data_IF_052703063430
#
_entry.id   IF_052703063430
#
_cell.length_a   1.000
_cell.length_b   1.000
_cell.length_c   1.000
_cell.angle_alpha   90.00
_cell.angle_beta   90.00
_cell.angle_gamma   90.00
#
_symmetry.space_group_name_H-M   'P 1'
#
loop_
_entity.id
_entity.type
_entity.pdbx_description
1 polymer ?
#
# COMPACT_ATOMS: atom_id res chain seq x y z
N UNK A 1 41.19 1.90 -33.77
CA UNK A 1 41.13 2.22 -32.65
C UNK A 1 42.28 1.17 -31.46
N UNK A 2 42.84 2.84 -31.03
CA UNK A 2 43.75 2.30 -29.91
C UNK A 2 43.35 1.58 -28.40
N UNK A 3 44.10 0.87 -27.66
CA UNK A 3 44.03 0.21 -26.89
C UNK A 3 42.98 0.35 -25.53
N UNK A 4 43.33 2.41 -25.28
CA UNK A 4 42.93 3.02 -24.70
C UNK A 4 41.36 3.50 -25.00
N UNK A 5 41.08 3.40 -26.01
CA UNK A 5 39.82 3.44 -26.68
C UNK A 5 38.73 2.59 -26.49
N UNK A 6 39.64 1.28 -26.51
CA UNK A 6 38.99 -0.10 -26.26
C UNK A 6 38.50 0.24 -24.87
N UNK A 7 39.45 0.49 -24.08
CA UNK A 7 39.27 -0.02 -22.81
C UNK A 7 38.35 1.41 -22.10
N UNK A 8 38.00 2.41 -22.42
CA UNK A 8 37.04 3.21 -22.03
C UNK A 8 35.53 2.92 -22.72
N UNK A 9 35.60 2.31 -23.55
CA UNK A 9 34.21 1.81 -24.25
C UNK A 9 33.72 0.66 -23.76
N UNK A 10 34.52 -0.20 -23.73
CA UNK A 10 34.51 -1.75 -22.32
C UNK A 10 33.88 -1.08 -20.84
N UNK A 11 34.39 0.05 -20.24
CA UNK A 11 34.17 0.47 -19.08
C UNK A 11 32.78 1.06 -19.31
N UNK A 12 32.53 2.29 -20.21
CA UNK A 12 31.12 2.93 -20.60
C UNK A 12 30.01 1.91 -20.67
N UNK A 13 29.99 0.57 -21.48
CA UNK A 13 29.31 -0.15 -21.70
C UNK A 13 28.95 -1.09 -20.56
N UNK A 14 29.87 -1.75 -19.89
CA UNK A 14 29.31 -1.89 -18.64
C UNK A 14 29.18 -1.44 -17.42
N UNK A 15 28.86 0.20 -17.21
CA UNK A 15 28.78 0.84 -16.47
C UNK A 15 27.12 1.40 -16.94
N UNK A 16 26.85 1.52 -17.83
CA UNK A 16 25.35 1.36 -18.50
C UNK A 16 24.51 0.31 -18.50
N UNK A 17 25.28 -1.23 -18.77
CA UNK A 17 24.78 -2.37 -18.10
C UNK A 17 23.63 -2.26 -16.59
N UNK A 18 25.05 -2.15 -15.89
CA UNK A 18 24.98 -2.05 -14.60
C UNK A 18 23.59 -1.29 -14.06
N UNK A 19 23.53 -0.24 -14.76
CA UNK A 19 22.43 0.74 -14.35
C UNK A 19 21.49 0.38 -15.00
N UNK A 20 21.26 -0.26 -16.00
CA UNK A 20 19.99 -0.71 -16.46
C UNK A 20 19.55 -1.64 -15.79
N UNK A 21 20.10 -2.99 -15.44
CA UNK A 21 19.81 -4.00 -14.35
C UNK A 21 19.14 -3.54 -13.19
N UNK A 22 20.40 -2.39 -12.22
CA UNK A 22 19.58 -1.94 -10.80
C UNK A 22 18.06 -1.41 -11.03
N UNK A 23 18.10 -0.21 -12.46
CA UNK A 23 17.40 0.10 -12.60
C UNK A 23 15.76 -1.07 -12.92
N UNK A 24 15.77 -2.08 -13.83
CA UNK A 24 15.04 -2.99 -13.87
C UNK A 24 15.03 -4.10 -12.79
N UNK A 25 15.10 -3.86 -11.95
CA UNK A 25 15.02 -4.65 -10.61
C UNK A 25 13.77 -4.14 -9.89
N UNK A 26 14.01 -2.32 -9.93
CA UNK A 26 12.97 -1.92 -9.32
C UNK A 26 11.77 -2.33 -10.12
N UNK A 27 10.57 -3.36 -9.69
CA UNK A 27 9.59 -3.45 -10.24
C UNK A 27 8.51 -2.15 -10.96
N UNK A 28 8.87 -1.01 -10.40
CA UNK A 28 7.85 -0.42 -10.39
C UNK A 28 6.30 -0.08 -9.82
N UNK A 29 5.88 -1.28 -8.90
CA UNK A 29 5.07 -1.58 -8.18
C UNK A 29 5.05 -0.34 -7.43
N UNK A 30 3.94 0.55 -7.66
CA UNK A 30 3.74 1.56 -6.25
C UNK A 30 3.67 1.05 -4.92
N UNK A 31 4.02 1.91 -3.61
CA UNK A 31 3.74 1.52 -2.84
C UNK A 31 2.45 0.73 -2.12
N UNK A 32 2.09 0.86 -2.91
CA UNK A 32 0.48 0.44 -2.44
C UNK A 32 -0.34 -0.07 -3.48
N UNK A 33 -0.73 -1.21 -3.37
CA UNK A 33 -1.76 -1.72 -4.08
C UNK A 33 -2.33 -1.27 -4.50
N UNK A 34 -2.79 -1.20 -6.21
CA UNK A 34 -3.80 -0.64 -6.96
C UNK A 34 -5.28 -1.43 -6.36
N UNK A 35 -6.33 -0.82 -7.14
CA UNK A 35 -7.53 -1.47 -6.30
C UNK A 35 -7.31 -3.39 -7.10
N UNK A 36 -6.97 -3.34 -7.81
CA UNK A 36 -7.57 -4.99 -8.38
C UNK A 36 -6.30 -5.78 -7.45
N UNK A 37 -5.38 -4.98 -6.50
CA UNK A 37 -4.23 -6.06 -6.03
C UNK A 37 -4.51 -5.95 -4.67
N UNK A 38 -5.64 -5.25 -3.70
CA UNK A 38 -5.98 -5.46 -2.80
C UNK A 38 -6.32 -6.91 -2.31
N UNK A 39 -6.16 -7.12 -0.89
CA UNK A 39 -6.93 -8.39 -0.73
C UNK A 39 -7.95 -8.42 -0.72
N UNK A 40 -8.27 -9.51 -1.26
CA UNK A 40 -9.81 -9.92 -1.17
C UNK A 40 -10.81 -10.01 -0.45
N UNK A 41 -10.29 -10.16 0.84
CA UNK A 41 -11.03 -9.71 2.23
C UNK A 41 -11.28 -8.29 2.26
N UNK A 42 -10.55 -7.38 1.91
CA UNK A 42 -10.88 -5.84 2.47
C UNK A 42 -11.80 -5.17 1.40
N UNK A 43 -12.81 -6.06 0.30
CA UNK A 43 -13.36 -5.94 -0.37
C UNK A 43 -15.07 -6.95 -0.17
N UNK A 44 -14.68 -7.79 0.59
CA UNK A 44 -15.89 -8.30 1.24
C UNK A 44 -16.67 -7.70 2.17
N UNK A 45 -17.87 -8.16 1.91
CA UNK A 45 -19.36 -7.12 2.87
C UNK A 45 -19.46 -8.00 3.89
N UNK A 46 -19.21 -7.80 5.36
CA UNK A 46 -19.88 -8.67 6.46
C UNK A 46 -20.79 -8.38 7.28
N UNK A 47 -21.41 -7.58 6.62
CA UNK A 47 -22.97 -6.68 7.04
C UNK A 47 -23.02 -6.37 8.51
N UNK A 48 -22.62 -6.68 9.53
CA UNK A 48 -22.52 -6.20 10.36
C UNK A 48 -21.29 -7.09 11.62
N UNK A 49 -22.20 -6.75 13.30
CA UNK A 49 -21.08 -7.16 13.98
C UNK A 49 -21.06 -8.67 14.68
N UNK A 50 -21.74 -9.78 14.39
CA UNK A 50 -22.47 -11.02 14.84
C UNK A 50 -22.10 -11.96 13.66
N UNK A 51 -21.36 -13.01 14.49
CA UNK A 51 -21.02 -13.93 13.49
C UNK A 51 -19.39 -13.80 13.34
N UNK A 52 -18.57 -13.22 13.92
CA UNK A 52 -17.54 -12.85 13.46
C UNK A 52 -16.21 -13.95 13.56
N UNK A 53 -15.24 -14.14 13.00
CA UNK A 53 -14.37 -15.52 13.49
C UNK A 53 -13.26 -14.28 14.40
N UNK A 54 -13.42 -13.13 13.78
CA UNK A 54 -11.74 -12.02 14.05
C UNK A 54 -12.71 -10.53 14.42
N UNK A 55 -11.87 -10.01 15.06
CA UNK A 55 -12.35 -8.68 15.51
C UNK A 55 -11.20 -8.34 16.58
N UNK A 56 -10.53 -7.13 16.09
CA UNK A 56 -9.46 -6.34 16.32
C UNK A 56 -9.60 -4.83 15.87
N UNK A 57 -8.78 -4.14 17.13
CA UNK A 57 -8.82 -2.47 17.31
C UNK A 57 -7.58 -1.84 17.01
N UNK A 58 -6.34 -1.94 15.57
CA UNK A 58 -5.32 -1.20 16.09
C UNK A 58 -5.58 0.23 16.07
N UNK A 59 -4.93 1.08 16.43
CA UNK A 59 -4.68 2.38 16.41
C UNK A 59 -3.86 2.92 15.52
N UNK A 60 -4.34 3.71 14.93
CA UNK A 60 -3.72 4.49 13.90
C UNK A 60 -3.32 5.89 14.32
N UNK A 61 -2.17 6.49 13.66
CA UNK A 61 -1.65 7.40 14.20
C UNK A 61 -1.27 8.17 12.71
N UNK A 62 -1.48 9.16 12.23
CA UNK A 62 -0.81 9.89 11.08
C UNK A 62 -0.17 11.36 11.52
N UNK A 63 1.01 11.27 11.24
CA UNK A 63 1.77 12.51 11.27
C UNK A 63 2.51 13.09 9.99
N UNK A 64 2.00 13.82 9.78
CA UNK A 64 2.70 14.33 8.33
C UNK A 64 3.21 16.04 8.99
N UNK A 65 4.73 16.23 8.71
CA UNK A 65 6.04 17.43 8.90
C UNK A 65 5.09 17.89 10.39
N UNK A 66 4.86 16.72 11.50
CA UNK A 66 5.17 17.00 12.68
C UNK A 66 3.60 17.60 13.08
N UNK A 67 2.37 17.68 12.22
CA UNK A 67 0.83 17.77 12.56
C UNK A 67 0.07 16.40 12.63
N UNK A 68 -0.54 15.77 13.87
CA UNK A 68 -1.35 14.98 13.21
C UNK A 68 -2.68 15.30 12.49
N UNK A 69 -2.75 14.12 11.65
CA UNK A 69 -3.85 14.77 10.83
C UNK A 69 -4.92 13.37 11.57
N UNK A 70 -5.98 13.86 11.44
CA UNK A 70 -7.33 12.85 11.80
C UNK A 70 -7.70 12.21 11.08
N UNK A 71 -7.60 10.46 11.09
CA UNK A 71 -8.33 9.56 10.78
C UNK A 71 -9.78 9.48 10.27
N UNK A 72 -10.29 9.45 9.01
CA UNK A 72 -11.99 10.05 8.75
C UNK A 72 -12.63 8.71 9.53
N UNK A 73 -13.75 9.23 10.28
CA UNK A 73 -14.63 8.45 10.50
C UNK A 73 -15.65 7.96 9.50
N UNK A 74 -16.71 6.82 10.02
CA UNK A 74 -17.58 6.04 8.96
C UNK A 74 -16.75 5.67 7.65
N UNK A 75 -15.25 5.34 7.62
CA UNK A 75 -15.01 4.83 6.22
C UNK A 75 -15.12 3.18 6.32
N UNK A 76 -15.35 2.77 5.26
CA UNK A 76 -15.92 1.14 5.07
C UNK A 76 -17.42 0.94 5.64
N UNK A 77 -17.82 1.94 6.05
CA UNK A 77 -19.60 1.76 6.18
C UNK A 77 -20.32 2.27 5.71
N UNK A 78 -21.47 1.74 5.36
CA UNK A 78 -22.68 2.24 4.35
C UNK A 78 -22.29 2.72 3.07
N UNK A 79 -21.35 1.73 2.22
CA UNK A 79 -20.81 1.28 0.91
C UNK A 79 -22.22 1.34 0.11
N UNK A 80 -22.23 1.77 -0.70
CA UNK A 80 -23.58 1.58 -2.05
C UNK A 80 -23.42 -0.48 -1.74
N UNK A 81 -24.42 -0.87 -1.72
CA UNK A 81 -24.17 -1.99 -1.77
C UNK A 81 -23.83 -3.34 -0.60
N UNK A 82 -22.99 -2.10 0.71
CA UNK A 82 -22.66 -3.07 1.57
C UNK A 82 -22.49 -1.96 2.61
N UNK A 83 -23.12 -2.75 4.30
CA UNK A 83 -23.38 -1.72 5.05
C UNK A 83 -21.70 -1.58 6.17
N UNK A 84 -20.88 -2.66 5.60
CA UNK A 84 -20.12 -2.72 6.97
C UNK A 84 -18.93 -3.66 5.88
N UNK A 85 -17.57 -2.62 5.81
CA UNK A 85 -16.69 -3.52 5.28
C UNK A 85 -15.78 -4.32 6.43
N UNK A 86 -14.80 -5.09 6.23
CA UNK A 86 -14.20 -5.82 6.95
C UNK A 86 -12.86 -4.74 7.69
N UNK A 87 -12.40 -4.02 7.30
CA UNK A 87 -11.74 -2.50 7.32
C UNK A 87 -13.14 -1.35 7.24
N UNK A 88 -12.95 -0.65 8.40
CA UNK A 88 -14.18 0.43 8.98
C UNK A 88 -13.28 1.17 10.25
N UNK A 89 -13.95 2.67 10.44
CA UNK A 89 -13.95 3.23 11.06
C UNK A 89 -15.38 3.60 11.67
N UNK A 90 -15.74 4.22 12.72
CA UNK A 90 -16.67 4.34 13.60
C UNK A 90 -16.82 6.05 13.83
N UNK A 91 -15.33 6.76 13.73
CA UNK A 91 -15.41 8.30 14.71
C UNK A 91 -13.84 8.20 14.28
N UNK A 92 -13.13 9.41 14.27
CA UNK A 92 -11.70 10.20 14.26
C UNK A 92 -11.09 9.79 15.26
N UNK A 93 -11.20 8.81 16.07
CA UNK A 93 -9.68 8.63 17.37
C UNK A 93 -8.81 7.92 16.23
N UNK A 94 -8.92 7.53 15.42
CA UNK A 94 -7.97 6.39 14.79
C UNK A 94 -8.03 4.94 14.96
N UNK A 95 -9.07 4.56 15.41
CA UNK A 95 -9.28 3.03 15.87
C UNK A 95 -9.71 2.70 14.64
N UNK A 96 -9.39 1.48 13.94
CA UNK A 96 -9.53 1.25 13.10
C UNK A 96 -10.32 -0.01 13.34
N UNK A 97 -11.33 -0.80 12.98
CA UNK A 97 -12.13 -1.96 13.17
C UNK A 97 -11.66 -2.68 12.13
N UNK A 98 -10.96 -3.83 12.50
CA UNK A 98 -10.80 -4.72 11.49
C UNK A 98 -11.67 -6.45 12.31
N UNK A 99 -12.54 -6.88 11.23
CA UNK A 99 -13.61 -7.27 11.95
C UNK A 99 -14.24 -8.10 10.26
N UNK A 100 -14.20 -9.97 10.45
CA UNK A 100 -14.34 -10.87 9.69
C UNK A 100 -14.62 -11.94 10.02
#
# INVERSE_FOLDING_TARGET
>A
MNKESIFWLVITVAALSGLGFLLGQSDGSPPFNTADERHALADECVGGHSGLAEHYHPMVVISVLGEDIEVPGNVGLNDPGCTMRPLHTHDTSGKIHVEF
#
